data_IF_956382396114
#
_entry.id   IF_956382396114
#
_cell.length_a   1.000
_cell.length_b   1.000
_cell.length_c   1.000
_cell.angle_alpha   90.00
_cell.angle_beta   90.00
_cell.angle_gamma   90.00
#
_symmetry.space_group_name_H-M   'P 1'
#
loop_
_entity.id
_entity.type
_entity.pdbx_description
1 polymer ?
#
# COMPACT_ATOMS: atom_id res chain seq x y z
N UNK A 1 -3.30 13.20 -15.41
CA UNK A 1 -2.70 14.71 -16.13
C UNK A 1 -1.31 14.43 -15.87
N UNK A 2 -0.62 14.66 -14.58
CA UNK A 2 0.56 14.44 -14.40
C UNK A 2 1.41 13.50 -15.55
N UNK A 3 0.98 11.94 -15.37
CA UNK A 3 2.21 11.35 -16.21
C UNK A 3 1.67 11.90 -17.88
N UNK A 4 1.08 12.23 -18.40
CA UNK A 4 0.88 13.00 -19.72
C UNK A 4 1.77 13.85 -19.82
N UNK A 5 1.98 14.72 -18.82
CA UNK A 5 3.26 15.84 -18.70
C UNK A 5 4.09 15.63 -18.95
N UNK A 6 4.71 14.52 -18.03
CA UNK A 6 5.68 14.26 -18.22
C UNK A 6 6.27 12.88 -19.58
N UNK A 7 5.46 12.39 -20.19
CA UNK A 7 5.55 11.72 -21.44
C UNK A 7 6.02 12.99 -22.43
N UNK A 8 4.66 13.52 -22.57
CA UNK A 8 5.01 15.56 -23.22
C UNK A 8 6.42 15.87 -22.98
N UNK A 9 7.09 16.05 -21.91
CA UNK A 9 8.35 16.15 -21.69
C UNK A 9 9.06 16.07 -22.42
N UNK A 10 9.48 14.44 -22.32
CA UNK A 10 10.33 13.44 -22.56
C UNK A 10 10.29 13.42 -24.10
N UNK A 11 8.70 13.67 -25.01
CA UNK A 11 8.86 13.95 -25.90
C UNK A 11 9.44 15.17 -26.65
N UNK A 12 9.56 15.83 -25.68
CA UNK A 12 9.79 17.42 -26.17
C UNK A 12 11.52 17.57 -25.78
N UNK A 13 12.05 16.92 -24.85
CA UNK A 13 13.28 17.16 -24.35
C UNK A 13 13.64 15.21 -24.10
N UNK A 14 14.45 14.39 -25.76
CA UNK A 14 14.38 13.25 -25.54
C UNK A 14 15.40 13.10 -24.76
N UNK A 15 16.49 13.52 -24.20
CA UNK A 15 17.58 13.01 -23.31
C UNK A 15 17.16 12.75 -21.95
N UNK A 16 15.97 12.75 -21.66
CA UNK A 16 15.21 12.92 -19.77
C UNK A 16 15.25 11.51 -19.88
N UNK A 17 15.40 10.81 -18.53
CA UNK A 17 14.96 9.98 -18.20
C UNK A 17 13.76 10.31 -17.10
N UNK A 18 12.25 9.51 -17.03
CA UNK A 18 11.40 9.55 -16.69
C UNK A 18 11.14 8.20 -16.05
N UNK A 19 11.07 8.03 -14.91
CA UNK A 19 10.02 6.97 -14.36
C UNK A 19 8.55 7.16 -13.82
N UNK A 20 7.58 6.40 -14.29
CA UNK A 20 6.31 7.05 -13.90
C UNK A 20 6.13 5.17 -13.53
N UNK A 21 6.35 5.16 -11.75
CA UNK A 21 6.03 4.58 -11.00
C UNK A 21 4.38 4.36 -10.13
N UNK A 22 3.60 3.43 -10.57
CA UNK A 22 1.84 3.65 -10.15
C UNK A 22 2.27 2.53 -9.13
N UNK A 23 1.76 2.89 -8.09
CA UNK A 23 1.77 2.49 -6.92
C UNK A 23 0.20 1.95 -5.99
N UNK A 24 0.44 0.92 -5.76
CA UNK A 24 -0.88 0.20 -5.48
C UNK A 24 -1.56 0.90 -4.07
N UNK A 25 -1.53 -0.31 -3.32
CA UNK A 25 -1.56 0.50 -2.07
C UNK A 25 -0.51 -0.23 -0.78
N UNK A 26 0.54 0.53 -0.71
CA UNK A 26 1.53 0.47 0.51
C UNK A 26 0.73 0.82 1.71
N UNK A 27 1.38 -0.71 2.53
CA UNK A 27 1.55 -0.45 3.67
C UNK A 27 2.41 -1.55 4.64
N UNK A 28 2.20 -1.34 5.84
CA UNK A 28 3.99 -2.09 6.85
C UNK A 28 4.40 -0.72 7.24
N UNK A 29 5.64 -1.07 7.90
CA UNK A 29 6.95 0.00 8.52
C UNK A 29 7.56 -0.83 8.39
N UNK A 30 8.83 -0.03 9.02
CA UNK A 30 10.33 0.01 8.78
C UNK A 30 10.18 -0.96 10.26
N UNK A 31 11.05 -2.44 10.11
CA UNK A 31 10.76 -3.65 10.46
C UNK A 31 11.35 -3.11 12.05
N UNK A 32 12.23 -1.90 12.22
CA UNK A 32 12.45 -1.98 13.76
C UNK A 32 11.45 -1.24 14.83
N UNK A 33 10.54 -0.71 14.29
CA UNK A 33 8.93 -0.54 14.59
C UNK A 33 9.73 1.46 15.17
N UNK A 34 10.24 1.71 14.81
CA UNK A 34 10.64 3.00 14.94
C UNK A 34 10.48 4.46 13.46
N UNK A 35 9.86 3.94 12.84
CA UNK A 35 9.21 4.21 11.38
C UNK A 35 8.09 3.93 11.33
N UNK A 36 7.13 4.65 10.84
CA UNK A 36 5.94 3.86 9.89
C UNK A 36 5.15 5.18 9.71
N UNK A 37 3.74 4.58 9.16
CA UNK A 37 2.64 5.85 8.42
C UNK A 37 1.59 6.47 9.97
N UNK A 38 1.64 7.51 10.21
CA UNK A 38 1.30 8.40 10.75
C UNK A 38 0.11 9.68 10.40
N UNK A 39 -0.82 9.39 9.82
CA UNK A 39 -1.77 10.42 9.50
C UNK A 39 -2.18 11.34 10.26
N UNK A 40 -2.15 12.74 9.72
CA UNK A 40 -2.71 13.30 10.30
C UNK A 40 -4.47 13.35 10.76
N UNK A 41 -4.90 13.69 11.91
CA UNK A 41 -6.37 13.72 11.99
C UNK A 41 -6.45 12.09 11.78
N UNK A 42 -7.85 11.89 10.75
CA UNK A 42 -8.83 10.54 10.47
C UNK A 42 -7.79 10.11 9.66
N UNK A 43 -7.41 8.74 9.56
CA UNK A 43 -6.86 8.16 8.62
C UNK A 43 -7.98 7.80 7.64
N UNK A 44 -7.18 8.09 6.30
CA UNK A 44 -8.49 7.72 5.10
C UNK A 44 -8.31 6.10 4.55
N UNK A 45 -7.12 5.73 5.03
CA UNK A 45 -6.68 4.35 4.29
C UNK A 45 -6.46 3.48 5.46
N UNK A 46 -7.18 2.40 5.06
CA UNK A 46 -7.45 1.04 5.89
C UNK A 46 -6.62 0.85 6.77
N UNK A 47 -5.32 0.65 6.58
CA UNK A 47 -4.32 -0.06 7.44
C UNK A 47 -4.33 0.95 8.81
N UNK A 48 -3.90 2.27 8.40
CA UNK A 48 -3.70 3.59 9.90
C UNK A 48 -4.91 2.97 10.42
N UNK A 49 -6.13 3.23 9.68
CA UNK A 49 -7.39 2.96 10.72
C UNK A 49 -7.18 1.45 11.52
N UNK A 50 -7.42 0.61 10.82
CA UNK A 50 -7.34 -0.95 11.70
C UNK A 50 -6.20 -0.41 12.86
N UNK A 51 -5.04 -0.22 12.39
CA UNK A 51 -4.01 0.04 13.40
C UNK A 51 -4.50 0.67 14.48
N UNK A 52 -5.40 1.94 14.50
CA UNK A 52 -5.46 2.88 15.31
C UNK A 52 -6.68 2.05 16.27
N UNK A 53 -7.51 1.60 15.66
CA UNK A 53 -8.33 0.64 16.62
C UNK A 53 -7.87 -0.23 17.26
N UNK A 54 -6.56 -0.72 16.97
CA UNK A 54 -6.06 -2.19 17.69
C UNK A 54 -5.65 -1.45 18.85
N UNK A 55 -4.87 0.01 18.66
CA UNK A 55 -4.03 0.58 20.09
C UNK A 55 -5.21 1.27 20.70
N UNK A 56 -6.55 1.25 20.46
CA UNK A 56 -7.79 1.68 21.46
C UNK A 56 -7.77 3.49 20.84
N UNK A 57 -7.59 4.18 19.72
CA UNK A 57 -7.42 5.39 19.00
C UNK A 57 -9.10 5.60 19.09
N UNK A 58 -9.30 4.38 18.65
CA UNK A 58 -10.56 4.83 17.96
C UNK A 58 -11.67 3.27 18.07
N UNK A 59 -12.98 3.27 18.23
CA UNK A 59 -13.68 2.01 18.73
C UNK A 59 -13.52 1.16 17.57
N UNK A 60 -13.95 0.94 16.14
CA UNK A 60 -14.53 0.39 15.47
C UNK A 60 -13.96 0.94 14.27
N UNK A 61 -13.56 0.05 13.12
CA UNK A 61 -13.47 -0.01 11.92
C UNK A 61 -14.78 0.03 10.71
N UNK A 62 -14.92 1.49 10.01
CA UNK A 62 -16.34 0.85 9.18
C UNK A 62 -15.47 0.27 7.71
N UNK A 63 -16.13 -0.71 6.93
CA UNK A 63 -15.98 -1.05 6.17
C UNK A 63 -16.49 -1.08 5.01
N UNK A 64 -16.46 -0.20 3.90
CA UNK A 64 -17.52 0.02 3.23
C UNK A 64 -17.94 -0.85 1.84
N UNK A 65 -18.88 -1.52 2.00
CA UNK A 65 -19.47 -2.45 1.21
C UNK A 65 -19.03 -3.85 1.75
N UNK A 66 -20.24 -4.62 1.26
CA UNK A 66 -20.78 -6.13 1.70
C UNK A 66 -21.19 -6.93 0.89
N UNK A 67 -21.24 -6.18 -0.49
CA UNK A 67 -21.91 -6.22 -1.48
C UNK A 67 -21.52 -6.49 -2.96
N UNK A 68 -20.37 -6.18 -2.96
CA UNK A 68 -19.38 -6.30 -4.55
C UNK A 68 -19.21 -7.44 -4.63
N UNK A 69 -19.14 -7.63 -6.12
CA UNK A 69 -18.49 -9.13 -7.08
C UNK A 69 -17.17 -9.40 -6.28
N UNK A 70 -16.86 -10.01 -5.63
CA UNK A 70 -15.27 -10.48 -4.91
C UNK A 70 -16.38 -11.33 -3.87
N UNK A 71 -15.09 -12.52 -3.32
CA UNK A 71 -15.52 -13.44 -3.15
C UNK A 71 -16.34 -13.13 -1.15
N UNK A 72 -15.52 -12.57 -0.80
CA UNK A 72 -16.23 -12.17 0.49
C UNK A 72 -17.20 -10.91 0.52
N UNK A 73 -17.53 -9.97 -0.31
CA UNK A 73 -18.48 -9.57 -0.80
C UNK A 73 -17.88 -7.67 -0.34
N UNK A 74 -16.46 -7.84 -0.03
CA UNK A 74 -15.53 -6.82 0.29
C UNK A 74 -14.44 -6.10 -0.40
N UNK A 75 -14.16 -5.00 -0.84
CA UNK A 75 -13.24 -4.19 -1.61
C UNK A 75 -12.03 -5.21 -1.78
N UNK A 76 -11.13 -5.64 -3.01
CA UNK A 76 -10.09 -6.23 -3.01
C UNK A 76 -8.81 -5.45 -3.73
N UNK A 77 -7.61 -5.60 -3.07
CA UNK A 77 -6.73 -4.65 -3.34
C UNK A 77 -5.29 -5.24 -2.98
N UNK A 78 -4.54 -4.97 -3.91
CA UNK A 78 -3.02 -5.43 -3.59
C UNK A 78 -2.06 -4.20 -2.85
N UNK A 79 -2.16 -5.31 -1.73
CA UNK A 79 -1.03 -5.03 -0.62
C UNK A 79 0.41 -4.90 -0.70
N UNK A 80 0.98 -3.84 -0.88
CA UNK A 80 2.15 -3.89 -0.75
C UNK A 80 3.34 -3.57 0.39
N UNK A 81 4.36 -3.98 0.88
CA UNK A 81 5.41 -3.67 1.99
C UNK A 81 5.76 -2.76 1.81
N UNK A 82 5.93 -1.69 2.49
CA UNK A 82 6.39 -0.13 1.99
C UNK A 82 7.64 -0.34 2.26
N UNK A 83 8.53 -0.96 2.71
CA UNK A 83 10.13 -1.53 2.54
C UNK A 83 10.01 -1.65 0.83
N UNK A 84 9.31 -2.71 0.49
CA UNK A 84 9.57 -3.51 -0.76
C UNK A 84 9.19 -2.17 -2.08
N UNK A 85 8.24 -1.33 -1.52
CA UNK A 85 7.97 -0.61 -2.35
C UNK A 85 9.26 0.68 -2.36
N UNK A 86 9.91 0.96 -1.29
CA UNK A 86 10.76 1.63 -1.13
C UNK A 86 12.04 1.06 -1.72
N UNK A 87 12.77 -0.34 -1.80
CA UNK A 87 13.90 -1.04 -2.42
C UNK A 87 13.61 -1.10 -4.20
N UNK A 88 11.72 -0.95 -4.46
CA UNK A 88 12.06 -0.47 -5.76
C UNK A 88 12.24 0.35 -6.43
N UNK A 89 11.85 1.73 -5.58
CA UNK A 89 12.37 3.01 -6.18
C UNK A 89 14.12 2.95 -5.97
N UNK A 90 14.78 2.81 -5.17
CA UNK A 90 16.17 2.78 -5.13
C UNK A 90 16.71 2.11 -6.44
N UNK A 91 16.09 0.55 -6.29
CA UNK A 91 16.46 0.36 -8.51
C UNK A 91 15.92 0.54 -9.44
N UNK A 92 15.13 1.29 -9.16
CA UNK A 92 14.42 2.10 -10.41
C UNK A 92 15.53 3.54 -10.74
N UNK A 93 15.71 4.51 -9.50
CA UNK A 93 16.59 5.16 -9.54
C UNK A 93 18.27 4.93 -10.16
N UNK A 94 18.60 3.81 -9.58
CA UNK A 94 19.92 3.15 -10.07
C UNK A 94 19.85 3.05 -11.22
N UNK A 95 18.73 2.02 -11.74
CA UNK A 95 19.40 1.42 -13.47
C UNK A 95 18.42 2.24 -14.23
N UNK A 96 17.48 3.23 -13.86
CA UNK A 96 16.86 4.21 -14.96
C UNK A 96 17.79 5.68 -15.11
N UNK A 97 18.65 5.94 -14.09
CA UNK A 97 19.73 6.73 -14.22
C UNK A 97 20.10 7.13 -15.68
N UNK A 98 20.30 7.97 -16.48
CA UNK A 98 20.66 8.42 -17.57
C UNK A 98 20.47 7.48 -18.76
N UNK A 99 19.09 6.90 -18.68
CA UNK A 99 18.65 6.12 -19.37
C UNK A 99 17.19 6.59 -20.21
N UNK A 100 17.45 7.64 -21.43
CA UNK A 100 16.42 8.41 -22.18
C UNK A 100 15.46 7.47 -21.96
N UNK A 101 13.68 8.16 -21.94
CA UNK A 101 12.86 7.20 -22.29
C UNK A 101 11.61 7.60 -20.89
N UNK A 102 10.39 7.26 -21.22
CA UNK A 102 9.19 7.06 -20.08
C UNK A 102 8.77 5.68 -19.44
N UNK A 103 9.56 5.53 -18.57
CA UNK A 103 9.63 3.82 -17.96
C UNK A 103 8.79 3.77 -16.83
N UNK A 104 7.51 3.24 -17.65
CA UNK A 104 6.44 3.13 -16.77
C UNK A 104 6.52 1.65 -15.67
N UNK A 105 6.21 1.38 -15.01
CA UNK A 105 6.32 0.42 -13.80
C UNK A 105 5.11 0.24 -12.98
N UNK A 106 4.24 -1.10 -13.13
CA UNK A 106 3.42 -1.41 -11.58
C UNK A 106 4.35 -1.69 -10.34
N UNK A 107 4.29 -1.51 -9.51
CA UNK A 107 4.78 -1.54 -8.33
C UNK A 107 3.92 -2.20 -6.90
N UNK A 108 3.41 -3.16 -6.92
CA UNK A 108 2.60 -4.29 -6.33
C UNK A 108 2.92 -5.88 -6.23
N UNK A 109 2.31 -6.82 -5.55
CA UNK A 109 2.71 -7.67 -5.23
C UNK A 109 2.32 -8.19 -6.37
N UNK A 110 1.53 -8.40 -7.00
CA UNK A 110 0.74 -8.48 -7.91
C UNK A 110 -0.79 -9.71 -7.61
N UNK A 111 -0.96 -9.90 -6.66
CA UNK A 111 -2.17 -10.70 -5.82
C UNK A 111 -2.93 -9.95 -4.29
N UNK A 112 -4.64 -9.62 -5.24
CA UNK A 112 -5.10 -9.33 -4.50
C UNK A 112 -5.66 -10.02 -2.99
N UNK A 113 -6.01 -9.27 -2.08
CA UNK A 113 -6.77 -9.54 -0.86
C UNK A 113 -7.28 -9.00 -0.07
N UNK A 114 -8.62 -9.31 0.07
CA UNK A 114 -10.15 -8.13 0.41
C UNK A 114 -9.97 -7.46 2.13
N UNK A 115 -10.93 -6.84 1.81
CA UNK A 115 -10.89 -6.13 3.43
C UNK A 115 -11.04 -6.98 4.86
N UNK A 116 -11.37 -7.85 4.79
CA UNK A 116 -11.65 -8.93 5.43
C UNK A 116 -10.09 -9.57 5.78
N UNK A 117 -9.32 -9.89 4.99
CA UNK A 117 -8.10 -10.65 4.73
C UNK A 117 -7.19 -9.74 5.47
N UNK A 118 -7.45 -8.55 5.09
CA UNK A 118 -6.17 -7.17 5.59
C UNK A 118 -6.55 -7.29 7.66
N UNK A 119 -8.13 -6.98 7.74
CA UNK A 119 -8.09 -7.21 9.36
C UNK A 119 -7.97 -8.77 9.95
N UNK A 120 -7.95 -9.83 9.22
CA UNK A 120 -7.73 -11.08 9.93
C UNK A 120 -6.15 -11.00 10.01
N UNK A 121 -5.53 -10.66 9.03
CA UNK A 121 -4.12 -10.70 9.21
C UNK A 121 -3.93 -9.90 10.37
N UNK A 122 -4.31 -8.40 10.32
CA UNK A 122 -4.11 -7.44 11.37
C UNK A 122 -4.36 -7.89 13.05
N UNK A 123 -5.69 -8.81 13.11
CA UNK A 123 -5.88 -9.30 14.11
C UNK A 123 -4.96 -10.61 14.97
N UNK A 124 -4.37 -11.12 14.21
CA UNK A 124 -3.52 -12.36 14.05
C UNK A 124 -1.76 -11.42 14.82
N UNK A 125 -1.68 -10.53 13.55
CA UNK A 125 -0.41 -9.90 14.41
C UNK A 125 -0.97 -9.30 15.96
N UNK A 126 -1.79 -8.46 16.12
CA UNK A 126 -1.81 -7.95 17.46
C UNK A 126 -2.37 -8.81 18.22
N UNK A 127 -2.89 -9.69 18.37
CA UNK A 127 -3.27 -10.85 19.22
C UNK A 127 -4.71 -10.57 20.33
N UNK A 128 -5.16 -10.25 18.98
CA UNK A 128 -6.86 -9.36 19.86
C UNK A 128 -7.66 -9.32 18.13
N UNK A 129 -9.10 -9.75 18.27
CA UNK A 129 -9.99 -9.49 17.19
C UNK A 129 -9.71 -7.93 17.10
N UNK A 130 -9.53 -7.45 15.57
CA UNK A 130 -9.73 -6.32 15.56
C UNK A 130 -11.65 -5.89 15.31
N UNK A 131 -11.92 -4.83 16.18
CA UNK A 131 -13.69 -4.73 16.35
C UNK A 131 -13.56 -3.95 14.49
N UNK A 132 -14.65 -4.08 14.00
CA UNK A 132 -15.10 -3.56 12.88
C UNK A 132 -16.81 -4.02 12.30
N UNK A 133 -17.40 -2.70 11.72
CA UNK A 133 -18.76 -2.54 11.42
C UNK A 133 -18.58 -2.74 9.71
N UNK A 134 -20.12 -3.22 9.17
CA UNK A 134 -20.06 -2.80 7.43
C UNK A 134 -21.04 -1.32 7.45
N UNK A 135 -20.36 -0.40 6.73
CA UNK A 135 -20.86 0.58 6.05
C UNK A 135 -21.54 0.69 4.49
N UNK A 136 -21.83 1.37 4.14
CA UNK A 136 -22.42 1.43 2.74
C UNK A 136 -20.78 1.90 1.84
N UNK A 137 -21.50 1.27 0.43
CA UNK A 137 -20.00 1.57 -0.37
C UNK A 137 -19.49 3.09 -0.69
N UNK A 138 -18.18 3.29 0.00
CA UNK A 138 -17.56 4.51 -0.41
C UNK A 138 -17.82 5.44 -1.97
N UNK A 139 -17.99 6.37 -2.24
CA UNK A 139 -17.73 6.77 -3.73
C UNK A 139 -16.41 6.72 -4.33
N UNK A 140 -16.20 5.84 -5.23
CA UNK A 140 -15.63 5.81 -6.67
C UNK A 140 -14.42 4.89 -6.36
N UNK A 141 -14.72 4.26 -5.28
CA UNK A 141 -13.93 2.85 -4.26
C UNK A 141 -14.48 1.45 -5.73
N UNK A 142 -13.92 1.26 -6.38
CA UNK A 142 -14.07 -0.01 -7.61
C UNK A 142 -13.45 -1.35 -6.98
N UNK A 143 -14.63 -2.10 -7.30
CA UNK A 143 -15.01 -4.05 -6.41
C UNK A 143 -13.12 -4.35 -5.96
N UNK A 144 -12.50 -4.55 -7.30
CA UNK A 144 -11.39 -5.16 -7.36
C UNK A 144 -10.28 -4.91 -8.72
N UNK A 145 -8.63 -4.97 -8.00
CA UNK A 145 -7.66 -4.52 -8.89
C UNK A 145 -6.26 -4.81 -7.97
N UNK A 146 -6.12 -5.27 -9.03
CA UNK A 146 -4.14 -5.41 -8.77
C UNK A 146 -3.52 -5.50 -10.04
N UNK A 147 -1.68 -5.69 -9.41
CA UNK A 147 -0.73 -5.13 -10.56
C UNK A 147 -0.95 -6.44 -11.22
N UNK A 148 0.39 -6.09 -12.56
CA UNK A 148 0.59 -7.00 -13.00
C UNK A 148 1.73 -6.43 -12.79
N UNK A 149 3.05 -6.63 -11.94
CA UNK A 149 4.41 -6.50 -11.63
C UNK A 149 5.88 -6.77 -12.31
N UNK A 150 5.04 -8.02 -13.30
CA UNK A 150 6.06 -8.98 -13.79
C UNK A 150 7.16 -8.15 -15.05
N UNK A 151 6.65 -6.75 -15.54
CA UNK A 151 7.51 -5.71 -16.09
C UNK A 151 8.44 -5.74 -15.07
N UNK A 152 8.13 -5.20 -14.01
CA UNK A 152 9.03 -4.85 -13.03
C UNK A 152 10.17 -5.56 -12.53
N UNK A 153 9.93 -7.00 -12.59
CA UNK A 153 10.66 -8.14 -12.04
C UNK A 153 11.54 -8.23 -13.36
N UNK A 154 10.71 -8.48 -14.41
CA UNK A 154 12.00 -8.36 -16.12
C UNK A 154 13.10 -7.46 -16.41
N UNK A 155 12.88 -6.03 -16.29
CA UNK A 155 13.60 -5.43 -16.04
C UNK A 155 14.34 -4.70 -14.97
N UNK A 156 13.61 -4.28 -14.08
CA UNK A 156 14.31 -4.10 -12.31
C UNK A 156 15.11 -5.06 -11.74
N UNK A 157 14.36 -6.23 -12.07
CA UNK A 157 15.05 -7.58 -11.16
C UNK A 157 14.47 -7.30 -9.86
N UNK A 158 13.34 -6.39 -9.26
CA UNK A 158 12.48 -6.33 -8.49
C UNK A 158 11.21 -6.97 -8.44
N UNK A 159 10.90 -7.61 -7.34
CA UNK A 159 9.90 -8.14 -6.34
C UNK A 159 9.89 -8.05 -5.18
N UNK A 160 8.32 -8.04 -4.97
CA UNK A 160 7.68 -8.39 -3.28
C UNK A 160 8.35 -9.05 -2.73
N UNK A 161 9.35 -9.11 -1.14
CA UNK A 161 9.73 -10.14 -0.44
C UNK A 161 8.69 -10.14 0.65
N UNK A 162 7.98 -9.40 1.10
CA UNK A 162 7.55 -9.18 2.47
C UNK A 162 5.49 -9.92 2.08
N UNK A 163 5.18 -10.81 2.93
CA UNK A 163 3.83 -11.00 3.25
C UNK A 163 3.03 -9.74 3.40
N UNK A 164 1.56 -10.28 3.29
CA UNK A 164 0.29 -9.58 4.21
C UNK A 164 0.64 -9.60 5.59
N UNK A 165 0.84 -10.82 5.96
CA UNK A 165 0.87 -11.02 7.39
C UNK A 165 2.45 -9.88 8.15
N UNK A 166 3.76 -10.21 7.59
CA UNK A 166 4.56 -9.45 7.58
C UNK A 166 3.96 -7.57 7.74
N UNK A 167 3.86 -7.53 6.59
CA UNK A 167 2.72 -6.00 6.51
C UNK A 167 2.11 -5.85 7.79
N UNK A 168 0.69 -6.53 8.27
CA UNK A 168 0.20 -6.26 9.30
C UNK A 168 1.45 -6.18 10.73
N UNK A 169 1.93 -7.16 10.72
CA UNK A 169 3.53 -7.40 11.78
C UNK A 169 3.73 -6.10 11.86
N UNK A 170 4.19 -5.37 10.80
CA UNK A 170 5.18 -4.16 10.72
C UNK A 170 4.79 -3.26 11.50
N UNK A 171 3.66 -2.98 10.59
CA UNK A 171 2.42 -1.87 10.93
C UNK A 171 2.06 -2.22 12.62
N UNK A 172 1.61 -3.24 12.94
CA UNK A 172 1.15 -3.36 14.47
C UNK A 172 2.71 -3.23 15.69
N UNK A 173 3.70 -3.69 15.20
CA UNK A 173 5.10 -3.33 16.00
C UNK A 173 5.91 -1.96 16.04
N UNK A 174 5.48 -0.76 14.56
CA UNK A 174 4.87 0.48 15.05
C UNK A 174 4.63 1.36 15.64
N UNK A 175 2.78 0.76 15.58
CA UNK A 175 1.30 1.46 15.94
C UNK A 175 1.79 1.02 17.96
N UNK A 176 2.19 0.01 18.07
CA UNK A 176 2.26 -0.14 19.27
C UNK A 176 3.32 0.22 20.14
N UNK A 177 4.37 0.27 19.82
CA UNK A 177 5.66 1.14 20.61
C UNK A 177 5.53 2.84 20.04
N UNK A 178 4.62 3.12 19.14
CA UNK A 178 4.53 4.60 18.87
C UNK A 178 2.63 4.86 18.71
N UNK A 179 2.12 4.70 19.59
CA UNK A 179 0.52 4.76 19.72
C UNK A 179 0.58 5.86 19.29
N UNK A 180 0.97 6.90 19.57
CA UNK A 180 0.42 8.56 19.24
C UNK A 180 1.31 8.70 18.04
N UNK A 181 1.69 7.54 17.15
CA UNK A 181 2.85 8.54 16.06
C UNK A 181 4.13 9.24 16.56
N UNK A 182 5.03 9.84 15.52
CA UNK A 182 5.77 10.44 15.89
C UNK A 182 5.66 11.75 16.92
N UNK A 183 6.63 12.35 17.46
CA UNK A 183 6.51 13.53 18.66
C UNK A 183 6.01 14.62 17.64
N UNK A 184 5.32 15.41 18.14
CA UNK A 184 4.91 16.59 17.53
C UNK A 184 6.23 18.04 17.61
#
# INVERSE_FOLDING_TARGET
MVEQILTDLQKAQPDWSIALLRYFNPVGAHPSGDMGEDPQGIPNNLMPYIAQVAVGRRDSLAIFGNDYPTEDGTGVRDYIHVMDLADGHVVAMEKLANKPGVHIYNLGAGVGSSVLDVVNAFSKACGKPVNYHFAPRREGDLPAYWADASKADRELNWRVTRTLDEMAQDTWHWQSRHPQGYPD
#
